data_IF_879821389521
#
_entry.id   IF_879821389521
#
_cell.length_a   1.000
_cell.length_b   1.000
_cell.length_c   1.000
_cell.angle_alpha   90.00
_cell.angle_beta   90.00
_cell.angle_gamma   90.00
#
_symmetry.space_group_name_H-M   'P 1'
#
loop_
_entity.id
_entity.type
_entity.pdbx_description
1 polymer ?
#
# COMPACT_ATOMS: atom_id res chain seq x y z
N UNK A 1 9.34 18.43 0.44
CA UNK A 1 8.47 19.57 -0.40
C UNK A 1 7.05 19.12 0.44
N UNK A 2 6.05 20.04 0.83
CA UNK A 2 4.98 20.21 1.44
C UNK A 2 4.22 19.78 -0.19
N UNK A 3 2.74 19.11 0.05
CA UNK A 3 2.11 19.31 -1.08
C UNK A 3 2.18 18.94 -2.60
N UNK A 4 3.25 17.64 -2.47
CA UNK A 4 3.64 17.18 -3.76
C UNK A 4 2.34 15.38 -4.27
N UNK A 5 1.94 16.03 -5.01
CA UNK A 5 0.96 14.86 -6.27
C UNK A 5 1.24 14.49 -7.26
N UNK A 6 1.69 13.75 -7.79
CA UNK A 6 2.16 13.50 -9.35
C UNK A 6 0.97 12.19 -9.40
N UNK A 7 0.60 12.33 -10.52
CA UNK A 7 -0.14 10.99 -11.16
C UNK A 7 0.22 11.34 -12.35
N UNK A 8 0.46 9.73 -12.80
CA UNK A 8 1.03 8.86 -14.10
C UNK A 8 0.17 8.07 -14.97
N UNK A 9 -0.53 8.74 -16.27
CA UNK A 9 -1.08 7.76 -17.08
C UNK A 9 -0.38 6.15 -17.21
N UNK A 10 -1.45 5.53 -17.37
CA UNK A 10 -0.80 4.04 -17.80
C UNK A 10 -0.71 3.88 -19.31
N UNK A 11 0.06 2.84 -19.46
CA UNK A 11 0.10 2.38 -20.88
C UNK A 11 -1.50 2.34 -22.03
N UNK A 12 -1.53 3.18 -22.81
CA UNK A 12 -2.75 3.53 -23.71
C UNK A 12 -2.95 1.90 -24.01
N UNK A 13 -2.38 0.75 -24.49
CA UNK A 13 -2.52 -0.22 -24.75
C UNK A 13 -3.44 -1.12 -23.69
N UNK A 14 -3.51 -1.29 -22.28
CA UNK A 14 -3.52 -1.52 -21.15
C UNK A 14 -5.11 -0.46 -21.39
N UNK A 15 -5.09 0.69 -20.89
CA UNK A 15 -6.31 1.37 -20.90
C UNK A 15 -7.50 0.72 -21.68
N UNK A 16 -7.11 0.62 -23.40
CA UNK A 16 -8.02 0.22 -23.83
C UNK A 16 -8.87 -0.94 -23.86
N UNK A 17 -8.30 -1.72 -22.75
CA UNK A 17 -9.15 -2.99 -22.64
C UNK A 17 -9.64 -3.05 -20.89
N UNK A 18 -9.70 -1.47 -20.52
CA UNK A 18 -10.00 -1.71 -19.13
C UNK A 18 -11.61 -1.83 -18.72
N UNK A 19 -11.92 -1.86 -19.31
CA UNK A 19 -13.46 -2.30 -19.33
C UNK A 19 -14.04 -3.29 -19.60
N UNK A 20 -13.32 -4.16 -20.31
CA UNK A 20 -13.31 -5.68 -20.55
C UNK A 20 -12.39 -6.47 -19.06
N UNK A 21 -12.10 -5.94 -18.44
CA UNK A 21 -11.51 -6.85 -17.20
C UNK A 21 -12.27 -6.29 -15.87
N UNK A 22 -12.36 -7.35 -14.95
CA UNK A 22 -12.90 -7.14 -13.72
C UNK A 22 -11.88 -7.89 -12.93
N UNK A 23 -12.18 -7.12 -11.55
CA UNK A 23 -10.99 -7.84 -10.26
C UNK A 23 -10.81 -9.01 -10.12
N UNK A 24 -10.18 -9.81 -10.09
CA UNK A 24 -10.09 -11.32 -9.66
C UNK A 24 -9.38 -11.23 -8.39
N UNK A 25 -10.14 -12.09 -7.38
CA UNK A 25 -9.68 -12.19 -6.02
C UNK A 25 -8.73 -12.82 -5.92
N UNK A 26 -8.01 -12.40 -4.84
CA UNK A 26 -6.27 -12.69 -4.30
C UNK A 26 -6.41 -13.31 -3.31
N UNK A 27 -5.81 -13.68 -2.79
CA UNK A 27 -5.20 -14.46 -1.59
C UNK A 27 -5.01 -13.52 -0.33
N UNK A 28 -4.65 -11.97 -0.50
CA UNK A 28 -4.91 -11.15 -0.23
C UNK A 28 -5.78 -9.82 0.18
N UNK A 29 -6.91 -10.60 -1.00
CA UNK A 29 -8.12 -9.98 -0.76
C UNK A 29 -8.47 -10.78 0.45
N UNK A 30 -9.08 -12.27 0.65
CA UNK A 30 -9.41 -13.09 1.36
C UNK A 30 -8.73 -12.74 3.09
N UNK A 31 -7.98 -11.94 2.80
CA UNK A 31 -6.98 -12.04 4.37
C UNK A 31 -6.52 -10.50 4.27
N UNK A 32 -7.56 -9.43 3.88
CA UNK A 32 -6.79 -8.26 3.82
C UNK A 32 -6.35 -7.66 4.90
N UNK A 33 -7.67 -7.51 6.05
CA UNK A 33 -7.20 -6.72 7.09
C UNK A 33 -5.78 -7.90 8.00
N UNK A 34 -6.05 -9.07 7.83
CA UNK A 34 -4.75 -9.97 8.46
C UNK A 34 -2.90 -9.39 7.48
N UNK A 35 -3.21 -9.29 6.26
CA UNK A 35 -2.31 -8.52 5.71
C UNK A 35 -2.00 -6.97 5.68
N UNK A 36 -2.97 -6.52 6.28
CA UNK A 36 -2.46 -5.34 6.53
C UNK A 36 -2.21 -5.08 8.30
N UNK A 37 -2.18 -5.81 9.13
CA UNK A 37 -2.21 -6.13 10.25
C UNK A 37 -0.64 -6.25 10.61
N UNK A 38 -0.23 -7.22 9.53
CA UNK A 38 1.29 -7.99 9.09
C UNK A 38 2.22 -6.81 8.73
N UNK A 39 2.05 -6.26 7.92
CA UNK A 39 2.11 -4.96 7.04
C UNK A 39 2.53 -3.99 8.43
N UNK A 40 1.37 -3.55 9.30
CA UNK A 40 2.00 -2.32 9.97
C UNK A 40 2.94 -2.83 10.91
N UNK A 41 2.88 -4.34 11.51
CA UNK A 41 3.39 -4.67 13.04
C UNK A 41 5.21 -4.40 12.26
N UNK A 42 5.36 -4.70 10.77
CA UNK A 42 7.01 -4.81 9.82
C UNK A 42 7.08 -3.40 10.13
N UNK A 43 6.40 -2.19 9.68
CA UNK A 43 6.69 -1.29 9.50
C UNK A 43 6.48 -0.45 11.22
N UNK A 44 6.32 -1.30 12.24
CA UNK A 44 6.18 -0.26 13.55
C UNK A 44 7.10 -1.29 14.16
N UNK A 45 7.17 -2.34 14.29
CA UNK A 45 8.06 -2.75 15.43
C UNK A 45 9.06 -3.86 14.76
N UNK A 46 9.08 -3.79 13.27
CA UNK A 46 10.41 -4.73 12.54
C UNK A 46 11.57 -4.17 11.86
N UNK A 47 11.33 -2.86 12.10
CA UNK A 47 12.19 -2.09 11.51
C UNK A 47 12.30 -1.90 9.50
N UNK A 48 11.20 -2.65 8.70
CA UNK A 48 11.09 -2.10 7.95
C UNK A 48 10.25 -0.33 7.80
N UNK A 49 10.66 0.42 7.05
CA UNK A 49 10.88 1.86 6.95
C UNK A 49 9.65 1.79 5.56
N UNK A 50 10.17 1.19 4.44
CA UNK A 50 9.25 1.35 3.64
C UNK A 50 8.65 -0.35 3.51
N UNK A 51 7.31 -0.14 2.79
CA UNK A 51 6.46 -1.56 2.36
C UNK A 51 5.64 -1.30 1.23
N UNK A 52 5.67 -2.16 0.33
CA UNK A 52 4.57 -1.81 -1.02
C UNK A 52 4.01 -3.27 -0.68
N UNK A 53 2.74 -3.22 -0.59
CA UNK A 53 1.71 -4.36 -0.43
C UNK A 53 1.06 -4.34 -2.25
N UNK A 54 1.27 -5.05 -2.73
CA UNK A 54 0.23 -6.17 -4.31
C UNK A 54 -0.39 -6.70 -3.84
N UNK A 55 -1.51 -6.19 -3.93
CA UNK A 55 -2.86 -6.78 -3.68
C UNK A 55 -3.18 -8.23 -4.64
N UNK A 56 -2.80 -7.52 -5.76
CA UNK A 56 -3.32 -8.35 -6.95
C UNK A 56 -2.75 -9.80 -7.24
N UNK A 57 -1.18 -9.68 -7.01
CA UNK A 57 -0.28 -10.79 -6.59
C UNK A 57 -0.14 -11.45 -5.10
N UNK A 58 -0.91 -10.74 -4.12
CA UNK A 58 -0.37 -11.33 -2.87
C UNK A 58 0.90 -11.38 -2.39
N UNK A 59 1.70 -10.05 -2.62
CA UNK A 59 2.90 -9.92 -2.17
C UNK A 59 3.57 -9.13 -1.19
N UNK A 60 4.65 -8.39 -0.63
CA UNK A 60 4.94 -7.98 -0.48
C UNK A 60 6.55 -7.57 -0.57
N UNK A 61 6.81 -6.42 -0.76
CA UNK A 61 8.02 -6.05 -0.91
C UNK A 61 8.47 -5.01 0.37
N UNK A 62 9.67 -5.74 1.41
CA UNK A 62 9.98 -4.82 2.15
C UNK A 62 11.59 -4.52 1.61
N UNK A 63 11.80 -2.71 2.68
CA UNK A 63 12.81 -1.98 2.72
C UNK A 63 13.11 -2.04 4.28
N UNK A 64 14.46 -2.60 4.75
CA UNK A 64 14.82 -2.96 5.72
C UNK A 64 15.71 -1.60 6.10
N UNK A 65 15.52 -0.96 7.63
CA UNK A 65 16.39 0.21 7.69
C UNK A 65 17.70 -0.16 8.22
N UNK A 66 17.99 -1.59 8.54
CA UNK A 66 19.02 -1.97 8.73
C UNK A 66 20.22 -2.28 7.12
N UNK A 67 19.45 -2.66 6.53
CA UNK A 67 19.98 -2.94 4.86
C UNK A 67 19.29 -2.09 3.89
N UNK A 68 18.87 -0.66 4.02
CA UNK A 68 18.24 -0.11 3.52
C UNK A 68 18.05 0.13 1.80
N UNK A 69 19.35 -0.40 1.18
CA UNK A 69 19.91 -0.79 -0.45
C UNK A 69 19.14 -2.41 -1.02
N UNK A 70 19.16 -3.31 -0.03
CA UNK A 70 18.52 -4.69 -0.68
C UNK A 70 17.17 -4.49 -0.18
N UNK A 71 16.08 -4.79 -1.09
CA UNK A 71 14.93 -5.05 -0.61
C UNK A 71 14.13 -6.54 -0.09
N UNK A 72 13.36 -7.02 0.38
CA UNK A 72 13.06 -8.62 0.28
C UNK A 72 11.66 -8.43 0.28
N UNK A 73 11.96 -9.73 -0.76
CA UNK A 73 9.97 -10.19 -0.77
C UNK A 73 9.44 -11.40 -0.64
N UNK A 74 8.66 -11.02 -0.16
CA UNK A 74 7.60 -12.23 0.60
C UNK A 74 6.31 -12.48 -0.35
N UNK A 75 5.86 -14.08 -0.37
CA UNK A 75 5.17 -14.01 -1.25
C UNK A 75 3.71 -14.94 -0.33
N UNK A 76 2.75 -14.93 -1.28
CA UNK A 76 1.41 -15.55 -0.32
C UNK A 76 1.20 -16.00 0.43
N UNK A 77 1.33 -17.37 0.63
CA UNK A 77 0.93 -17.89 1.95
C UNK A 77 2.03 -17.97 2.89
N UNK A 78 3.61 -17.58 2.69
CA UNK A 78 4.36 -17.28 3.50
C UNK A 78 4.00 -16.08 4.45
N UNK A 79 3.44 -14.98 3.42
CA UNK A 79 3.37 -13.45 4.42
C UNK A 79 2.33 -14.07 5.76
N UNK A 80 1.11 -14.66 5.11
CA UNK A 80 -0.12 -14.92 5.98
C UNK A 80 0.10 -16.15 7.31
N UNK A 81 1.22 -16.74 7.20
CA UNK A 81 1.71 -17.94 8.18
C UNK A 81 1.92 -17.10 9.76
N UNK A 82 1.25 -17.89 11.14
CA UNK A 82 1.04 -17.36 11.86
C UNK A 82 2.72 -17.05 12.40
N UNK A 83 3.60 -17.79 12.30
CA UNK A 83 5.26 -17.35 12.82
C UNK A 83 5.61 -16.48 11.49
N UNK A 84 5.39 -16.00 10.64
CA UNK A 84 5.79 -15.14 9.71
C UNK A 84 6.37 -13.68 10.37
N UNK A 85 5.90 -13.17 11.43
CA UNK A 85 6.89 -11.90 12.50
C UNK A 85 7.55 -12.75 12.83
N UNK A 86 7.43 -13.74 13.44
CA UNK A 86 8.87 -14.15 14.38
C UNK A 86 10.27 -14.44 13.93
N UNK A 87 10.12 -14.65 12.57
CA UNK A 87 11.43 -14.56 11.62
C UNK A 87 12.16 -13.11 11.81
N UNK A 88 11.20 -11.80 12.16
CA UNK A 88 11.97 -10.22 12.30
C UNK A 88 12.45 -10.43 13.60
N UNK A 89 13.62 -9.65 14.66
CA UNK A 89 13.61 -9.12 15.48
C UNK A 89 12.54 -7.67 15.45
N UNK A 90 12.80 -7.80 16.67
CA UNK A 90 11.90 -6.41 17.21
C UNK A 90 12.95 -5.13 17.46
N UNK A 91 12.75 -4.31 16.40
CA UNK A 91 13.81 -3.17 16.02
C UNK A 91 13.69 -1.95 15.37
N UNK A 92 13.82 -0.47 15.89
CA UNK A 92 13.71 0.40 15.60
C UNK A 92 14.16 0.72 14.05
N UNK A 93 13.82 1.78 13.39
CA UNK A 93 14.37 2.60 12.12
C UNK A 93 15.33 2.75 12.10
N UNK A 94 16.70 2.35 12.83
CA UNK A 94 18.04 3.09 12.83
C UNK A 94 18.26 4.57 13.15
N UNK A 95 16.96 4.88 14.53
CA UNK A 95 17.04 6.13 15.14
C UNK A 95 16.81 7.54 13.91
N UNK A 96 15.98 7.00 12.41
CA UNK A 96 15.61 7.61 11.97
C UNK A 96 14.23 8.29 12.27
N UNK A 97 14.28 9.76 12.07
CA UNK A 97 13.00 10.30 12.43
C UNK A 97 11.72 9.80 11.71
N UNK A 98 10.44 9.49 11.87
CA UNK A 98 9.76 8.43 11.14
C UNK A 98 8.49 9.90 11.15
N UNK A 99 8.27 10.17 9.98
CA UNK A 99 6.82 11.10 9.23
C UNK A 99 5.63 10.64 9.70
N UNK A 100 5.76 9.57 9.53
CA UNK A 100 4.15 8.38 9.59
C UNK A 100 4.67 7.52 11.02
N UNK A 101 3.57 7.72 12.21
CA UNK A 101 3.37 7.11 12.94
C UNK A 101 1.91 5.74 12.78
N UNK A 102 2.07 5.04 14.04
CA UNK A 102 1.13 3.67 14.11
C UNK A 102 -0.13 4.15 13.43
N UNK A 103 -0.86 5.40 13.84
CA UNK A 103 -2.10 5.87 13.50
C UNK A 103 -2.21 6.45 11.70
N UNK A 104 -1.21 6.84 11.57
CA UNK A 104 -0.92 7.11 9.86
C UNK A 104 -1.39 6.30 9.25
N UNK A 105 -0.73 5.25 9.49
CA UNK A 105 -0.42 3.67 8.99
C UNK A 105 -2.36 2.98 8.74
N UNK A 106 -2.24 3.05 9.93
CA UNK A 106 -3.78 2.80 10.22
C UNK A 106 -4.80 3.32 9.00
N UNK A 107 -4.99 4.72 9.13
CA UNK A 107 -5.45 5.43 8.01
C UNK A 107 -5.28 5.54 7.07
N UNK A 108 -3.78 4.93 6.42
CA UNK A 108 -3.40 4.73 4.66
C UNK A 108 -4.09 3.28 4.53
N UNK A 109 -3.82 2.26 5.14
CA UNK A 109 -4.36 1.39 4.99
C UNK A 109 -5.74 1.31 4.89
N UNK A 110 -6.45 1.82 6.03
CA UNK A 110 -8.43 1.29 5.37
C UNK A 110 -8.15 2.23 4.30
N UNK A 111 -7.66 3.49 3.89
CA UNK A 111 -7.93 3.58 2.23
C UNK A 111 -7.70 2.62 1.54
N UNK A 112 -6.11 1.99 1.44
CA UNK A 112 -6.31 1.28 0.78
C UNK A 112 -6.91 -0.23 0.13
N UNK A 113 -7.39 -0.29 1.75
CA UNK A 113 -8.67 -1.82 1.82
C UNK A 113 -10.18 -1.04 0.89
N UNK A 114 -10.57 0.18 1.26
CA UNK A 114 -11.70 1.18 0.22
C UNK A 114 -11.27 0.98 -1.15
N UNK A 115 -10.04 1.74 -1.56
CA UNK A 115 -9.81 1.92 -3.17
C UNK A 115 -9.36 0.35 -3.37
N UNK A 116 -9.19 -0.52 -2.99
CA UNK A 116 -8.81 -2.11 -3.42
C UNK A 116 -10.55 -2.92 -3.75
N UNK A 117 -11.20 -2.48 -2.63
CA UNK A 117 -12.88 -3.58 -3.13
C UNK A 117 -14.07 -2.91 -3.58
N UNK A 118 -13.90 -1.05 -3.45
CA UNK A 118 -15.02 -0.55 -3.52
C UNK A 118 -15.31 -1.01 -5.13
N UNK A 119 -14.50 -0.92 -5.88
CA UNK A 119 -15.01 -1.46 -7.50
C UNK A 119 -14.07 -1.83 -8.34
N UNK A 120 -14.69 -2.83 -9.28
CA UNK A 120 -14.63 -4.20 -9.97
C UNK A 120 -13.45 -3.91 -11.30
N UNK A 121 -13.58 -2.70 -11.42
CA UNK A 121 -12.63 -2.08 -12.72
C UNK A 121 -11.59 -0.97 -12.53
N UNK A 122 -11.96 -0.16 -11.67
CA UNK A 122 -10.76 0.79 -12.05
C UNK A 122 -10.65 0.14 -9.89
N UNK A 123 -9.50 -0.70 -9.54
CA UNK A 123 -9.03 -0.85 -8.51
C UNK A 123 -7.73 -1.04 -8.35
N UNK A 124 -6.99 -0.33 -6.45
CA UNK A 124 -5.74 -0.91 -6.15
C UNK A 124 -5.48 -1.99 -6.24
N UNK A 125 -3.96 -2.29 -7.57
CA UNK A 125 -3.56 -3.34 -7.59
C UNK A 125 -2.22 -3.33 -6.69
N UNK A 126 -1.38 -2.26 -6.12
CA UNK A 126 -0.29 -2.10 -5.36
C UNK A 126 -0.30 -1.17 -4.47
N UNK A 127 0.15 -0.88 -3.28
CA UNK A 127 0.08 0.28 -2.29
C UNK A 127 1.46 0.50 -1.86
N UNK A 128 2.12 1.28 -1.90
CA UNK A 128 3.35 1.36 -0.76
C UNK A 128 3.44 3.05 0.27
N UNK A 129 4.04 2.53 1.06
CA UNK A 129 4.18 3.52 2.46
C UNK A 129 5.49 3.98 2.53
N UNK A 130 6.21 4.82 2.83
CA UNK A 130 7.46 5.28 3.37
C UNK A 130 7.57 5.91 4.38
N UNK A 131 7.75 5.60 5.75
CA UNK A 131 7.78 6.46 6.83
C UNK A 131 8.51 6.90 6.93
N UNK A 132 10.03 7.33 6.52
CA UNK A 132 11.23 8.80 6.19
C UNK A 132 10.71 9.64 5.79
N UNK A 133 10.17 9.69 4.17
CA UNK A 133 9.52 10.71 4.00
C UNK A 133 8.26 11.06 3.78
N UNK A 134 7.75 10.38 3.93
CA UNK A 134 6.03 9.88 4.66
C UNK A 134 5.27 9.88 2.83
N UNK A 135 6.38 9.09 1.79
CA UNK A 135 5.65 9.57 0.48
C UNK A 135 4.26 8.31 0.54
N UNK A 136 3.55 7.87 0.09
CA UNK A 136 2.61 7.01 -0.16
C UNK A 136 2.56 6.65 -2.02
N UNK A 137 2.36 5.25 -2.31
CA UNK A 137 2.33 5.61 -3.77
C UNK A 137 1.18 4.39 -3.97
N UNK A 138 0.51 4.82 -5.13
CA UNK A 138 -0.72 3.51 -5.18
C UNK A 138 -0.56 3.70 -7.00
N UNK A 139 -0.84 1.81 -6.77
CA UNK A 139 -0.64 1.69 -8.99
C UNK A 139 -2.27 0.83 -8.83
N UNK A 140 -3.06 0.96 -9.85
CA UNK A 140 -4.59 0.93 -10.04
C UNK A 140 -4.41 0.18 -11.25
N UNK A 141 -5.42 -0.86 -11.68
CA UNK A 141 -5.91 -1.42 -12.62
C UNK A 141 -5.74 -1.11 -13.90
N UNK A 142 -6.18 0.20 -14.44
CA UNK A 142 -5.73 1.26 -15.62
C UNK A 142 -4.56 1.62 -15.64
N UNK A 143 -3.67 0.55 -15.26
CA UNK A 143 -2.74 1.15 -15.31
C UNK A 143 -1.80 2.70 -14.99
N UNK A 144 -2.37 2.98 -14.16
CA UNK A 144 -2.33 4.43 -13.52
C UNK A 144 -1.48 4.52 -12.35
N UNK A 145 -0.75 5.40 -12.05
CA UNK A 145 -0.44 5.43 -10.72
C UNK A 145 0.32 6.68 -10.71
N UNK A 146 -0.11 6.80 -9.19
CA UNK A 146 -0.08 8.15 -8.06
C UNK A 146 0.90 7.55 -6.69
N UNK A 147 1.76 9.51 -6.69
CA UNK A 147 2.92 9.26 -6.21
C UNK A 147 2.14 10.38 -4.90
N UNK A 148 2.31 10.54 -4.12
CA UNK A 148 1.46 11.43 -3.30
C UNK A 148 1.83 11.71 -2.01
N UNK A 149 2.81 12.45 -1.28
CA UNK A 149 2.86 13.23 0.38
C UNK A 149 1.67 12.67 1.22
N UNK A 150 2.09 12.42 2.81
CA UNK A 150 0.85 11.98 3.65
C UNK A 150 0.51 13.38 3.63
N UNK A 151 0.77 14.57 3.64
CA UNK A 151 -0.11 15.38 4.37
C UNK A 151 -1.56 16.16 2.88
N UNK A 152 -0.75 15.55 1.81
CA UNK A 152 -1.65 15.85 1.02
C UNK A 152 -3.01 14.85 0.82
N UNK A 153 -2.24 13.25 1.03
CA UNK A 153 -2.90 12.29 0.79
C UNK A 153 -4.33 12.07 2.36
N UNK A 154 -3.96 12.85 3.10
CA UNK A 154 -4.86 13.26 4.62
C UNK A 154 -6.06 13.88 4.31
N UNK A 155 -5.31 14.98 3.88
CA UNK A 155 -5.98 16.25 3.24
C UNK A 155 -6.96 15.95 2.36
N UNK A 156 -6.81 15.15 1.31
CA UNK A 156 -7.84 14.05 0.36
C UNK A 156 -8.34 12.66 0.67
N UNK A 157 -8.24 12.36 1.90
CA UNK A 157 -9.34 11.22 1.84
C UNK A 157 -10.67 11.34 1.99
N UNK A 158 -11.24 12.48 2.94
CA UNK A 158 -12.44 12.87 2.39
C UNK A 158 -12.98 12.96 1.12
N UNK A 159 -12.14 13.16 -0.01
CA UNK A 159 -12.75 13.72 -1.48
C UNK A 159 -12.88 11.90 -1.97
N UNK A 160 -11.92 11.14 -1.46
CA UNK A 160 -12.22 9.48 -2.39
C UNK A 160 -13.16 8.49 -1.50
N UNK A 161 -13.98 9.16 -1.08
CA UNK A 161 -15.13 8.70 0.09
C UNK A 161 -16.59 9.11 -1.04
N UNK A 162 -16.51 10.21 -2.20
CA UNK A 162 -17.41 10.91 -2.53
C UNK A 162 -17.44 10.54 -4.55
N UNK A 163 -17.81 9.49 -4.31
CA UNK A 163 -18.33 9.04 -5.53
C UNK A 163 -19.85 9.37 -5.68
N UNK A 164 -20.64 10.07 -6.47
CA UNK A 164 -21.86 10.53 -6.42
C UNK A 164 -22.89 9.93 -6.32
N UNK A 165 -23.99 10.20 -5.63
CA UNK A 165 -25.44 10.08 -5.74
C UNK A 165 -25.87 10.78 -6.93
N UNK A 166 -26.26 10.06 -7.84
CA UNK A 166 -27.13 10.95 -8.91
C UNK A 166 -28.83 11.05 -8.23
N UNK A 167 -28.51 12.77 -8.16
CA UNK A 167 -29.97 12.75 -8.50
C UNK A 167 -30.71 12.47 -9.70
#
# INVERSE_FOLDING_TARGET
MPNRWLQIKGDPSVRGFLFQQQRVESLFDTAIDRAHKIAHTLLMRKGVFHIKIHYSSSQLTCWFARDPFCYEKFLREEVLDNGFLDRFPDTDNADRSLVLGSRDINRIFKEFRHLRLTDQTIYLRNGSVNLIDGMINMGFSCDGAHYIDHQTFFAKLNRFETTEQPA
#
